data_IF_615441229079
#
_entry.id   IF_615441229079
#
_cell.length_a   1.000
_cell.length_b   1.000
_cell.length_c   1.000
_cell.angle_alpha   90.00
_cell.angle_beta   90.00
_cell.angle_gamma   90.00
#
_symmetry.space_group_name_H-M   'P 1'
#
loop_
_entity.id
_entity.type
_entity.pdbx_description
1 polymer ?
#
# COMPACT_ATOMS: atom_id res chain seq x y z
N UNK A 1 -6.08 9.64 6.94
CA UNK A 1 -6.88 8.81 6.90
C UNK A 1 -6.90 7.30 8.17
N UNK A 2 -8.18 7.12 8.24
CA UNK A 2 -7.55 6.05 9.88
C UNK A 2 -7.82 5.11 9.23
N UNK A 3 -7.59 3.73 10.03
CA UNK A 3 -7.59 2.18 9.84
C UNK A 3 -7.57 1.28 10.94
N UNK A 4 -8.50 0.45 11.02
CA UNK A 4 -8.22 -0.37 12.05
C UNK A 4 -7.70 -1.65 11.74
N UNK A 5 -7.37 -3.39 12.82
CA UNK A 5 -6.73 -4.00 12.24
C UNK A 5 -7.90 -5.38 10.94
N UNK A 6 -8.96 -4.69 11.07
CA UNK A 6 -10.43 -5.18 10.57
C UNK A 6 -10.75 -4.83 9.50
N UNK A 7 -9.92 -3.47 9.03
CA UNK A 7 -10.38 -2.94 7.52
C UNK A 7 -9.14 -3.53 6.59
N UNK A 8 -10.15 -2.84 5.16
CA UNK A 8 -10.02 -3.59 4.22
C UNK A 8 -9.68 -2.61 3.14
N UNK A 9 -8.50 -1.84 3.23
CA UNK A 9 -7.92 -0.46 2.21
C UNK A 9 -8.27 -0.58 1.17
N UNK A 10 -8.69 -0.10 -0.01
CA UNK A 10 -8.74 -0.33 -1.42
C UNK A 10 -8.02 0.94 -1.73
N UNK A 11 -6.78 0.24 -2.37
CA UNK A 11 -6.14 1.29 -2.98
C UNK A 11 -6.01 1.18 -4.69
N UNK A 12 -6.05 3.22 -5.12
CA UNK A 12 -6.28 2.75 -6.83
C UNK A 12 -4.97 4.01 -6.93
N UNK A 13 -4.22 3.22 -7.96
CA UNK A 13 -3.40 4.55 -8.83
C UNK A 13 -3.72 4.70 -10.02
N UNK A 14 -3.48 6.26 -10.45
CA UNK A 14 -4.38 6.53 -11.51
C UNK A 14 -3.11 7.28 -12.26
N UNK A 15 -3.34 7.47 -13.64
CA UNK A 15 -2.76 8.47 -14.33
C UNK A 15 -3.22 9.65 -13.97
N UNK A 16 -2.77 11.08 -14.12
CA UNK A 16 -3.38 12.32 -13.84
C UNK A 16 -4.65 12.31 -15.09
N UNK A 17 -4.15 12.10 -16.13
CA UNK A 17 -4.48 12.60 -17.65
C UNK A 17 -4.95 11.21 -18.23
N UNK A 18 -6.08 11.00 -18.86
CA UNK A 18 -6.49 9.94 -20.05
C UNK A 18 -5.05 9.59 -20.82
N UNK A 19 -3.84 9.90 -20.66
CA UNK A 19 -2.69 9.97 -21.70
C UNK A 19 -1.31 9.72 -20.76
N UNK A 20 -1.69 9.67 -19.84
CA UNK A 20 -0.65 9.56 -18.45
C UNK A 20 -0.35 8.15 -17.98
N UNK A 21 0.19 7.43 -18.86
CA UNK A 21 0.32 5.71 -18.96
C UNK A 21 1.35 5.46 -17.76
N UNK A 22 1.55 4.37 -17.22
CA UNK A 22 2.77 4.01 -16.61
C UNK A 22 3.01 2.36 -16.86
N UNK A 23 4.11 1.94 -16.92
CA UNK A 23 4.23 0.64 -17.56
C UNK A 23 4.45 -0.35 -16.53
N UNK A 24 5.14 0.18 -15.15
CA UNK A 24 5.36 -0.34 -14.16
C UNK A 24 4.94 0.17 -12.35
N UNK A 25 4.57 -0.57 -11.81
CA UNK A 25 4.32 -0.09 -10.31
C UNK A 25 4.46 -0.95 -9.02
N UNK A 26 4.64 -0.89 -8.26
CA UNK A 26 5.59 -0.98 -7.01
C UNK A 26 4.47 -0.32 -5.74
N UNK A 27 3.58 -0.91 -5.15
CA UNK A 27 3.27 -0.82 -4.14
C UNK A 27 3.45 -1.27 -2.27
N UNK A 28 3.93 -0.70 -1.53
CA UNK A 28 4.35 -1.53 -0.73
C UNK A 28 3.74 -0.37 0.83
N UNK A 29 3.40 -1.32 2.05
CA UNK A 29 2.88 -0.25 3.02
C UNK A 29 4.30 -0.68 4.49
N UNK A 30 4.30 0.55 4.92
CA UNK A 30 5.68 0.33 5.84
C UNK A 30 5.36 0.76 7.15
N UNK A 31 5.82 0.59 7.92
CA UNK A 31 5.71 1.12 9.63
C UNK A 31 6.81 3.17 9.36
N UNK A 32 6.19 4.17 9.78
CA UNK A 32 6.59 5.55 9.60
C UNK A 32 7.56 5.49 10.22
N UNK A 33 8.18 4.71 11.39
CA UNK A 33 9.08 4.94 12.25
C UNK A 33 10.12 4.15 11.78
N UNK A 34 10.27 2.74 11.81
CA UNK A 34 11.15 1.84 11.68
C UNK A 34 11.13 1.40 10.00
N UNK A 35 10.23 1.50 9.05
CA UNK A 35 10.65 1.55 7.46
C UNK A 35 9.79 0.23 7.56
N UNK A 36 9.98 -0.59 8.39
CA UNK A 36 8.86 -1.73 8.27
C UNK A 36 7.90 -2.11 7.42
N UNK A 37 8.21 -3.50 6.43
CA UNK A 37 7.15 -3.83 5.94
C UNK A 37 5.97 -4.58 6.25
N UNK A 38 4.43 -4.21 6.41
CA UNK A 38 3.61 -4.16 7.12
C UNK A 38 2.63 -4.66 6.36
N UNK A 39 1.58 -5.62 7.03
CA UNK A 39 0.68 -5.54 5.79
C UNK A 39 0.47 -7.02 5.14
N UNK A 40 -0.97 -7.17 4.27
CA UNK A 40 -0.73 -8.06 3.21
C UNK A 40 -1.39 -7.16 2.11
N UNK A 41 -1.31 -7.83 1.06
CA UNK A 41 -2.16 -7.94 -0.08
C UNK A 41 -2.77 -8.66 -0.97
N UNK A 42 -3.68 -7.79 -1.57
CA UNK A 42 -4.26 -8.74 -2.57
C UNK A 42 -4.55 -8.11 -3.90
N UNK A 43 -4.25 -8.78 -4.65
CA UNK A 43 -4.79 -8.48 -6.27
C UNK A 43 -6.27 -8.03 -6.49
N UNK A 44 -5.87 -7.13 -6.95
CA UNK A 44 -7.92 -6.56 -7.75
C UNK A 44 -7.97 -6.88 -9.23
N UNK A 45 -7.15 -6.13 -9.53
CA UNK A 45 -6.42 -5.93 -11.25
C UNK A 45 -5.74 -7.12 -11.77
N UNK A 46 -6.15 -7.76 -12.82
CA UNK A 46 -5.29 -8.39 -13.88
C UNK A 46 -4.45 -8.35 -14.30
N UNK A 47 -4.03 -7.09 -14.22
CA UNK A 47 -2.53 -6.05 -14.57
C UNK A 47 -1.37 -6.30 -13.51
N UNK A 48 -1.54 -6.80 -12.64
CA UNK A 48 -0.61 -6.93 -10.97
C UNK A 48 -0.58 -8.12 -10.24
N UNK A 49 0.30 -8.48 -9.46
CA UNK A 49 0.97 -9.42 -8.93
C UNK A 49 1.21 -9.29 -7.77
N UNK A 50 0.53 -10.25 -6.82
CA UNK A 50 1.53 -10.15 -5.34
C UNK A 50 2.82 -10.53 -5.29
N UNK A 51 4.02 -9.66 -4.30
CA UNK A 51 5.28 -9.75 -4.54
C UNK A 51 5.48 -10.02 -2.76
N UNK A 52 6.46 -10.80 -2.36
CA UNK A 52 7.36 -11.05 -1.41
C UNK A 52 8.28 -9.55 -1.57
N UNK A 53 8.06 -9.07 -0.32
CA UNK A 53 9.05 -7.32 0.05
C UNK A 53 10.02 -8.09 1.36
N UNK A 54 11.50 -7.76 1.41
CA UNK A 54 12.32 -7.99 2.40
C UNK A 54 11.73 -9.48 3.25
N UNK A 55 11.72 -10.68 2.21
CA UNK A 55 11.71 -11.95 2.62
C UNK A 55 10.24 -12.60 3.43
N UNK A 56 8.90 -10.76 3.24
CA UNK A 56 7.84 -11.43 3.73
C UNK A 56 6.66 -11.76 2.77
N UNK A 57 6.34 -12.49 2.72
CA UNK A 57 5.42 -12.97 1.78
C UNK A 57 3.94 -11.81 1.63
N UNK A 58 3.95 -12.04 0.49
CA UNK A 58 2.57 -11.27 -0.35
C UNK A 58 2.73 -9.28 0.69
N UNK A 59 3.79 -9.07 0.77
CA UNK A 59 3.46 -7.70 1.22
C UNK A 59 3.99 -6.38 0.51
N UNK A 60 4.28 -7.13 -1.13
CA UNK A 60 3.84 -5.56 -2.39
C UNK A 60 3.03 -6.03 -2.97
N UNK A 61 2.52 -5.35 -4.03
CA UNK A 61 1.94 -5.20 -5.33
C UNK A 61 2.83 -4.93 -6.23
N UNK A 62 3.46 -5.78 -7.57
CA UNK A 62 3.77 -5.39 -8.91
C UNK A 62 3.05 -5.76 -9.89
N UNK A 63 3.55 -4.90 -11.10
CA UNK A 63 3.15 -5.51 -12.47
C UNK A 63 3.31 -7.09 -13.35
N UNK A 64 2.11 -6.95 -13.76
CA UNK A 64 2.95 -8.80 -14.65
C UNK A 64 3.48 -8.59 -15.94
N UNK A 65 3.21 -7.36 -16.30
CA UNK A 65 3.97 -7.04 -17.96
C UNK A 65 3.84 -5.44 -17.86
N UNK A 66 5.25 -5.31 -18.80
CA UNK A 66 5.20 -3.71 -19.23
C UNK A 66 4.14 -3.00 -19.80
N UNK A 67 3.07 -3.79 -20.71
CA UNK A 67 2.26 -2.59 -21.48
C UNK A 67 2.05 -2.12 -20.38
N UNK A 68 1.67 -0.78 -20.81
CA UNK A 68 0.82 0.56 -20.73
C UNK A 68 -0.72 0.48 -20.03
N UNK A 69 -0.40 1.21 -18.18
CA UNK A 69 -1.59 0.79 -17.40
C UNK A 69 -2.25 2.63 -17.62
N UNK A 70 -3.34 2.43 -17.43
CA UNK A 70 -4.17 4.43 -17.23
C UNK A 70 -4.29 3.95 -15.40
N UNK A 71 -4.08 2.59 -14.89
CA UNK A 71 -4.75 2.56 -13.90
C UNK A 71 -4.37 1.13 -13.08
N UNK A 72 -3.67 0.77 -12.30
CA UNK A 72 -3.97 -0.34 -11.04
C UNK A 72 -4.88 -0.61 -9.74
N UNK A 73 -5.41 -1.56 -9.16
CA UNK A 73 -6.09 -1.27 -8.02
C UNK A 73 -5.39 -2.47 -6.96
N UNK A 74 -5.45 -2.03 -6.23
CA UNK A 74 -5.39 -3.29 -4.97
C UNK A 74 -5.85 -3.50 -3.80
N UNK A 75 -5.88 -4.09 -2.95
CA UNK A 75 -6.25 -4.65 -1.88
C UNK A 75 -5.31 -4.58 -0.69
N UNK A 76 -5.64 -3.48 0.36
CA UNK A 76 -4.39 -3.68 1.61
C UNK A 76 -5.44 -3.80 2.87
N UNK A 77 -4.47 -5.14 3.45
CA UNK A 77 -4.94 -5.61 4.40
C UNK A 77 -3.95 -5.19 5.86
N UNK A 78 -4.39 -4.26 7.26
CA UNK A 78 -3.57 -3.87 7.60
C UNK A 78 -2.92 -5.53 8.69
N UNK A 79 -1.83 -5.09 9.37
CA UNK A 79 -1.59 -6.35 10.28
C UNK A 79 -2.43 -6.70 11.44
N UNK A 80 -2.68 -7.98 12.12
CA UNK A 80 -3.12 -8.59 12.79
C UNK A 80 -3.06 -7.14 14.07
N UNK A 81 -1.71 -6.78 14.48
CA UNK A 81 -1.42 -6.26 15.43
C UNK A 81 -0.80 -4.75 14.96
N UNK A 82 -1.45 -3.26 15.52
CA UNK A 82 -0.59 -2.84 15.27
C UNK A 82 0.48 -1.67 16.41
N UNK A 83 1.90 -1.76 15.98
CA UNK A 83 3.04 -1.56 16.88
C UNK A 83 3.42 0.00 16.39
N UNK A 84 3.05 0.67 15.68
CA UNK A 84 3.19 2.21 15.15
C UNK A 84 2.52 2.89 14.71
N UNK A 85 2.51 4.06 15.33
CA UNK A 85 1.45 5.25 15.30
C UNK A 85 1.44 5.48 13.84
N UNK A 86 1.53 5.47 12.61
CA UNK A 86 1.41 5.65 11.42
C UNK A 86 2.26 4.88 10.44
N UNK A 87 1.15 4.73 9.66
CA UNK A 87 1.57 3.70 7.84
C UNK A 87 1.75 4.43 6.98
N UNK A 88 2.74 4.12 6.00
CA UNK A 88 2.99 4.73 4.67
C UNK A 88 2.94 3.84 3.94
N UNK A 89 1.79 4.24 3.20
CA UNK A 89 1.63 3.35 1.73
C UNK A 89 2.60 4.35 0.59
N UNK A 90 3.79 3.14 -0.09
CA UNK A 90 4.24 3.93 -1.09
C UNK A 90 4.38 3.34 -2.06
N UNK A 91 4.24 4.15 -3.01
CA UNK A 91 3.95 3.86 -4.52
C UNK A 91 5.49 4.08 -5.21
N UNK A 92 6.40 3.27 -6.19
CA UNK A 92 7.11 3.63 -7.26
C UNK A 92 6.54 3.64 -8.30
N UNK A 93 6.62 3.83 -9.42
CA UNK A 93 5.93 4.41 -10.53
C UNK A 93 7.06 4.08 -11.86
N UNK A 94 7.30 3.69 -12.53
CA UNK A 94 7.67 3.45 -14.28
C UNK A 94 6.94 3.97 -14.94
N UNK A 95 7.33 5.01 -15.99
CA UNK A 95 6.64 5.37 -16.92
C UNK A 95 7.37 4.89 -18.21
N UNK A 96 9.00 4.85 -18.66
CA UNK A 96 9.64 4.26 -19.51
C UNK A 96 10.83 3.02 -18.49
N UNK A 97 11.26 2.94 -19.42
CA UNK A 97 12.75 2.09 -19.42
C UNK A 97 13.78 2.79 -18.76
N UNK A 98 13.98 4.55 -19.55
CA UNK A 98 14.57 4.99 -18.79
C UNK A 98 14.03 6.18 -17.36
N UNK A 99 13.00 6.35 -17.47
CA UNK A 99 11.99 7.32 -16.16
C UNK A 99 10.94 6.39 -15.40
N UNK A 100 11.97 6.29 -13.99
CA UNK A 100 11.81 5.96 -13.06
C UNK A 100 11.41 6.28 -11.87
N UNK A 101 9.94 6.71 -11.87
CA UNK A 101 10.02 7.72 -10.13
C UNK A 101 9.93 7.12 -9.52
N UNK A 102 10.89 7.34 -8.07
CA UNK A 102 10.76 6.28 -6.77
C UNK A 102 9.90 7.37 -5.89
N UNK A 103 8.86 6.75 -5.14
CA UNK A 103 8.39 7.56 -4.20
C UNK A 103 7.37 8.57 -4.78
N UNK A 104 6.98 8.24 -5.41
CA UNK A 104 6.22 9.23 -6.20
C UNK A 104 4.62 9.62 -5.30
N UNK A 105 4.09 8.59 -4.68
CA UNK A 105 3.28 8.66 -4.06
C UNK A 105 3.07 8.11 -2.55
N UNK A 106 3.24 8.88 -1.32
CA UNK A 106 2.89 8.31 0.16
C UNK A 106 1.47 8.26 0.17
N UNK A 107 0.54 8.04 1.15
CA UNK A 107 -0.36 7.68 2.01
C UNK A 107 -0.13 7.78 3.16
N UNK A 108 -0.02 8.93 4.49
CA UNK A 108 -0.13 8.22 6.05
C UNK A 108 -1.49 7.73 6.53
N UNK A 109 -1.20 6.66 7.11
CA UNK A 109 -2.62 6.32 7.51
C UNK A 109 -2.40 5.95 9.10
N UNK A 110 -3.37 6.63 9.92
CA UNK A 110 -3.41 6.91 11.43
C UNK A 110 -4.11 5.33 11.18
N UNK A 111 -3.88 4.41 12.82
CA UNK A 111 -4.69 3.74 13.46
C UNK A 111 -6.00 4.42 14.01
N UNK A 112 -7.55 3.80 14.09
CA UNK A 112 -8.21 4.35 14.61
C UNK A 112 -8.01 3.99 15.99
N UNK A 113 -8.01 4.80 16.90
CA UNK A 113 -7.96 4.75 18.49
C UNK A 113 -8.77 4.31 19.07
N UNK A 114 -8.16 3.11 20.01
CA UNK A 114 -9.08 2.56 20.29
C UNK A 114 -9.66 2.74 22.08
N UNK A 115 -10.36 3.77 22.31
CA UNK A 115 -11.33 4.59 23.18
C UNK A 115 -11.34 3.25 24.27
N UNK A 116 -10.11 2.48 25.19
CA UNK A 116 -10.50 1.76 26.29
C UNK A 116 -11.14 2.74 27.34
N UNK A 117 -12.03 2.81 27.68
CA UNK A 117 -12.73 3.75 29.10
C UNK A 117 -12.40 2.21 29.96
N UNK A 118 -11.70 2.04 31.32
CA UNK A 118 -11.90 1.44 32.22
C UNK A 118 -12.77 2.28 33.48
N UNK A 119 -13.88 1.32 33.26
CA UNK A 119 -14.77 1.64 34.17
C UNK A 119 -14.29 0.51 35.97
N UNK A 120 -13.10 1.32 36.30
CA UNK A 120 -12.79 1.08 37.87
C UNK A 120 -14.15 1.47 38.92
N UNK A 121 -15.00 0.22 39.38
CA UNK A 121 -15.73 0.57 39.94
C UNK A 121 -14.97 -0.14 41.48
N UNK A 122 -14.66 0.68 42.43
CA UNK A 122 -14.32 0.31 43.78
C UNK A 122 -15.50 0.39 44.59
#
# INVERSE_FOLDING_TARGET
>A
SQYGTSDVIHITVNGSTSTDVFEGVLLVAKTQTSGQVIGTWVVVSSTTRVVNCDGVANTGITHISNDNKLSVEALWYPPATITDPNTIIRATIVTAFTTIYVNCFSITLNPKQANISSNSTT
#
